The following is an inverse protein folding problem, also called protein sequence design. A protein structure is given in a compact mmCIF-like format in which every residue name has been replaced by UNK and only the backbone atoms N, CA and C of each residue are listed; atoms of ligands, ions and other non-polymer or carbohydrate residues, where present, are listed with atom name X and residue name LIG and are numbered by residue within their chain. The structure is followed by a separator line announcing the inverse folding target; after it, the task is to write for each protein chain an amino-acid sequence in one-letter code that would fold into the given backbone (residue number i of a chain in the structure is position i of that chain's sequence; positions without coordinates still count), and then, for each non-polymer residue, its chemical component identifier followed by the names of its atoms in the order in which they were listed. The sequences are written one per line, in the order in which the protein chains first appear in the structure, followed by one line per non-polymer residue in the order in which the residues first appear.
data_IF_947018413379
#
_entry.id   IF_947018413379
#
_cell.length_a   1.000
_cell.length_b   1.000
_cell.length_c   1.000
_cell.angle_alpha   90.00
_cell.angle_beta   90.00
_cell.angle_gamma   90.00
#
_symmetry.space_group_name_H-M   'P 1'
#
loop_
_entity.id
_entity.type
_entity.pdbx_description
1 polymer ?
#
# COMPACT_ATOMS: atom_id res chain seq x y z
N UNK A 1 -5.38 -10.10 -11.75
CA UNK A 1 -5.80 -8.99 -10.50
C UNK A 1 -4.28 -9.12 -9.59
N UNK A 2 -3.97 -9.95 -9.30
CA UNK A 2 -2.84 -10.09 -7.97
C UNK A 2 -1.79 -9.87 -8.57
N UNK A 3 -1.57 -10.67 -10.23
CA UNK A 3 -0.34 -10.53 -10.67
C UNK A 3 -0.20 -9.33 -11.86
N UNK A 4 -1.42 -8.37 -12.02
CA UNK A 4 -1.69 -7.30 -12.48
C UNK A 4 -0.50 -6.16 -11.58
N UNK A 5 -1.07 -7.01 -10.26
CA UNK A 5 -0.34 -5.87 -9.15
C UNK A 5 0.78 -5.95 -8.75
N UNK A 6 1.39 -7.29 -9.22
CA UNK A 6 3.03 -7.50 -9.09
C UNK A 6 4.05 -7.39 -10.38
N UNK A 7 3.25 -7.15 -11.30
CA UNK A 7 3.50 -6.46 -12.56
C UNK A 7 3.83 -5.11 -12.31
N UNK A 8 2.90 -4.57 -11.97
CA UNK A 8 3.26 -2.63 -11.45
C UNK A 8 3.94 -2.50 -10.52
N UNK A 9 3.86 -3.38 -9.38
CA UNK A 9 5.44 -3.03 -8.31
C UNK A 9 6.31 -3.46 -8.98
N UNK A 10 6.76 -4.51 -9.86
CA UNK A 10 7.99 -4.56 -10.63
C UNK A 10 8.00 -3.30 -11.53
N UNK A 11 7.40 -2.92 -12.26
CA UNK A 11 7.74 -2.02 -13.51
C UNK A 11 7.62 -0.65 -12.46
N UNK A 12 7.04 -0.31 -11.34
CA UNK A 12 7.78 0.79 -10.86
C UNK A 12 9.11 1.04 -10.20
N UNK A 13 9.35 0.03 -9.74
CA UNK A 13 10.76 0.14 -8.98
C UNK A 13 11.75 -0.57 -9.98
N UNK A 14 11.92 -1.42 -11.44
CA UNK A 14 13.11 -1.31 -12.89
C UNK A 14 13.01 -0.14 -13.00
N UNK A 15 12.01 0.96 -13.55
CA UNK A 15 11.90 1.68 -13.91
C UNK A 15 12.11 3.19 -12.99
N UNK A 16 12.71 2.48 -11.90
CA UNK A 16 13.04 3.80 -10.64
C UNK A 16 12.04 4.96 -10.74
N UNK A 17 10.84 4.55 -10.76
CA UNK A 17 10.09 5.59 -9.82
C UNK A 17 10.05 5.58 -8.59
N UNK A 18 10.06 4.75 -8.06
CA UNK A 18 10.02 4.44 -6.86
C UNK A 18 11.54 3.33 -6.49
N UNK A 19 12.06 3.83 -5.10
CA UNK A 19 13.20 3.03 -4.31
C UNK A 19 12.99 1.75 -4.01
N UNK A 20 11.93 2.00 -3.32
CA UNK A 20 11.08 0.56 -2.92
C UNK A 20 9.72 0.98 -2.91
N UNK A 21 9.44 -0.35 -2.63
CA UNK A 21 7.69 -0.76 -2.61
C UNK A 21 7.02 -1.48 -1.18
N UNK A 22 6.49 -0.56 -0.38
CA UNK A 22 6.11 -1.46 0.73
C UNK A 22 4.94 -2.04 0.43
N UNK A 23 4.98 -3.36 0.34
CA UNK A 23 3.41 -4.62 0.49
C UNK A 23 3.60 -5.46 1.51
N UNK A 24 2.55 -6.85 1.41
CA UNK A 24 2.57 -7.79 2.16
C UNK A 24 3.23 -8.60 1.43
N UNK A 25 3.92 -9.65 2.39
CA UNK A 25 4.64 -10.92 1.17
C UNK A 25 4.46 -12.15 2.48
N UNK A 26 3.86 -13.43 1.67
CA UNK A 26 3.43 -14.30 2.42
C UNK A 26 5.03 -14.98 3.01
N UNK A 27 4.98 -15.20 4.16
CA UNK A 27 6.44 -15.89 4.82
C UNK A 27 5.64 -17.06 5.79
N UNK A 28 5.76 -18.33 5.23
CA UNK A 28 5.94 -19.44 5.66
C UNK A 28 4.39 -19.46 5.89
N UNK A 29 3.66 -19.85 6.89
CA UNK A 29 2.10 -19.94 7.09
C UNK A 29 1.57 -17.81 7.86
N UNK A 30 2.53 -17.11 7.34
CA UNK A 30 2.42 -15.91 8.12
C UNK A 30 2.50 -14.92 6.65
N UNK A 31 1.50 -13.88 6.72
CA UNK A 31 1.25 -12.75 6.06
C UNK A 31 2.25 -11.48 6.60
N UNK A 32 3.32 -11.10 6.49
CA UNK A 32 4.09 -9.82 6.98
C UNK A 32 3.92 -8.47 5.61
N UNK A 33 4.57 -7.34 6.56
CA UNK A 33 4.84 -6.06 5.56
C UNK A 33 6.53 -6.29 5.04
N UNK A 34 6.26 -5.92 3.66
CA UNK A 34 7.64 -6.06 3.62
C UNK A 34 7.91 -5.09 2.65
N UNK A 35 9.35 -4.63 2.35
CA UNK A 35 9.71 -3.84 1.41
C UNK A 35 10.82 -4.77 0.52
N UNK A 36 9.82 -4.32 -0.81
CA UNK A 36 10.73 -4.56 -2.02
C UNK A 36 11.33 -3.91 -2.73
N UNK A 37 12.54 -4.46 -3.07
CA UNK A 37 13.28 -3.08 -3.89
C UNK A 37 14.14 -3.85 -5.10
N UNK A 38 14.94 -3.16 -5.89
CA UNK A 38 15.71 -3.81 -6.87
C UNK A 38 16.65 -5.05 -6.31
N UNK A 39 17.13 -5.22 -4.79
CA UNK A 39 18.02 -5.85 -4.66
C UNK A 39 17.25 -7.26 -4.23
N UNK A 40 15.75 -7.39 -3.98
CA UNK A 40 15.09 -8.43 -3.92
C UNK A 40 14.01 -8.48 -4.48
N UNK A 41 13.89 -8.48 -5.78
CA UNK A 41 12.68 -7.84 -6.59
C UNK A 41 12.50 -9.55 -6.47
N UNK A 42 13.14 -10.64 -6.54
CA UNK A 42 12.40 -11.93 -6.52
C UNK A 42 11.32 -12.26 -6.05
N UNK A 43 11.20 -11.42 -4.47
CA UNK A 43 10.31 -11.81 -3.60
C UNK A 43 9.21 -11.49 -4.02
N UNK A 44 8.75 -10.38 -4.78
CA UNK A 44 7.58 -10.79 -5.48
C UNK A 44 6.74 -11.98 -5.91
N UNK A 45 7.72 -12.93 -6.05
CA UNK A 45 6.89 -14.29 -6.01
C UNK A 45 6.33 -14.31 -4.80
N UNK A 46 6.24 -14.03 -3.74
CA UNK A 46 5.56 -14.04 -2.20
C UNK A 46 5.20 -13.01 -1.71
N UNK A 47 4.72 -11.96 -3.01
CA UNK A 47 3.60 -10.92 -2.62
C UNK A 47 2.45 -11.54 -2.04
N UNK A 48 1.71 -10.97 -1.49
CA UNK A 48 0.44 -11.64 -1.09
C UNK A 48 -0.55 -10.19 -1.02
N UNK A 49 -2.08 -10.38 -1.94
CA UNK A 49 -2.96 -9.68 -1.32
C UNK A 49 -4.17 -10.39 -0.50
N UNK A 50 -4.42 -10.02 0.72
CA UNK A 50 -5.60 -10.52 1.79
C UNK A 50 -6.11 -9.34 2.08
N UNK A 51 -7.21 -9.46 2.43
CA UNK A 51 -7.90 -8.86 3.72
C UNK A 51 -7.00 -8.28 5.56
N UNK A 52 -5.97 -8.93 5.19
CA UNK A 52 -5.05 -8.74 6.50
C UNK A 52 -4.59 -7.48 6.93
N UNK A 53 -4.57 -6.58 7.76
CA UNK A 53 -4.51 -5.54 7.41
C UNK A 53 -3.24 -5.54 8.77
N UNK A 54 -2.15 -4.11 8.01
CA UNK A 54 -0.82 -3.48 8.79
C UNK A 54 -1.02 -2.46 9.04
N UNK A 55 -0.62 -1.14 9.58
CA UNK A 55 -0.27 -0.11 9.73
C UNK A 55 0.62 0.63 8.67
N UNK A 56 0.79 -0.24 7.73
CA UNK A 56 1.73 0.30 6.48
C UNK A 56 2.09 1.90 6.24
N UNK A 57 0.84 2.76 6.45
CA UNK A 57 1.02 3.90 6.91
C UNK A 57 2.37 4.39 8.43
N UNK A 58 1.93 3.75 9.05
CA UNK A 58 3.23 3.97 10.19
C UNK A 58 4.54 3.43 10.59
N UNK A 59 4.57 2.41 9.43
CA UNK A 59 5.70 1.42 8.44
C UNK A 59 6.14 2.52 7.62
N UNK A 60 5.71 2.92 6.45
CA UNK A 60 6.51 3.77 5.66
C UNK A 60 6.84 5.50 6.29
N UNK A 61 6.14 5.84 7.29
CA UNK A 61 6.44 6.92 8.13
C UNK A 61 8.00 6.56 8.84
N UNK A 62 8.37 5.65 9.38
CA UNK A 62 9.44 5.12 9.89
C UNK A 62 10.77 5.17 8.76
N UNK A 63 10.62 4.24 7.94
CA UNK A 63 11.16 4.60 6.53
C UNK A 63 11.84 5.42 5.39
N UNK A 64 10.59 6.45 5.79
CA UNK A 64 11.47 8.08 5.16
C UNK A 64 11.55 8.73 6.33
N UNK A 65 11.69 8.54 7.53
CA UNK A 65 12.71 9.19 8.37
C UNK A 65 13.85 8.28 8.71
N UNK A 66 14.72 7.63 8.28
CA UNK A 66 16.04 7.00 7.82
C UNK A 66 16.66 7.16 6.38
N UNK A 67 15.15 7.40 5.17
CA UNK A 67 15.21 7.57 4.15
C UNK A 67 14.65 8.92 3.49
N UNK A 68 15.13 10.41 3.70
CA UNK A 68 14.06 11.58 3.65
C UNK A 68 14.00 11.62 2.28
N UNK A 69 15.10 11.37 1.64
CA UNK A 69 15.43 11.90 -0.30
C UNK A 69 14.69 10.84 -1.06
N UNK A 70 14.07 9.69 -0.52
CA UNK A 70 14.39 9.02 -1.55
C UNK A 70 12.63 8.53 -1.30
N UNK A 71 11.93 8.27 -2.60
CA UNK A 71 10.63 7.83 -3.18
C UNK A 71 10.08 6.87 -2.66
N UNK A 72 9.39 6.16 -2.35
CA UNK A 72 8.64 4.91 -2.09
C UNK A 72 7.69 4.49 -2.66
N UNK A 73 6.74 3.62 -3.14
CA UNK A 73 5.70 2.92 -3.28
C UNK A 73 5.09 2.27 -1.87
N UNK A 74 3.75 2.15 -1.96
CA UNK A 74 3.10 1.93 -1.04
C UNK A 74 1.72 1.12 -1.14
N UNK A 75 1.16 -0.25 -0.73
CA UNK A 75 0.02 -0.65 -1.05
C UNK A 75 -0.42 -0.37 0.25
N UNK A 76 -2.22 0.59 -0.34
CA UNK A 76 -2.97 1.66 0.41
C UNK A 76 -4.29 1.07 0.59
N UNK A 77 -4.90 1.11 1.46
CA UNK A 77 -6.40 0.70 1.30
C UNK A 77 -7.00 2.21 1.76
N UNK A 78 -8.63 2.24 1.87
CA UNK A 78 -9.24 3.46 2.05
C UNK A 78 -8.61 3.90 3.57
N UNK A 79 -9.11 2.96 4.83
CA UNK A 79 -8.43 3.65 6.05
C UNK A 79 -6.75 4.11 5.90
N UNK A 80 -5.63 3.50 5.22
CA UNK A 80 -4.38 4.02 5.03
C UNK A 80 -4.04 5.28 4.34
N UNK A 81 -5.33 5.84 3.59
CA UNK A 81 -5.41 6.73 2.73
C UNK A 81 -5.68 7.80 3.86
N UNK A 82 -6.87 7.99 4.32
CA UNK A 82 -7.07 8.54 5.26
C UNK A 82 -6.48 9.04 6.33
N UNK A 83 -5.55 7.68 7.14
CA UNK A 83 -4.08 8.41 7.91
C UNK A 83 -2.96 9.05 7.21
N UNK A 84 -2.65 8.54 6.06
CA UNK A 84 -1.38 9.33 5.18
C UNK A 84 -2.31 10.88 4.64
N UNK A 85 -3.22 10.92 4.49
CA UNK A 85 -3.67 12.49 4.64
C UNK A 85 -3.52 13.23 5.80
N UNK A 86 -4.04 12.35 7.11
CA UNK A 86 -3.95 13.19 8.45
C UNK A 86 -2.25 13.25 8.82
N UNK A 87 -1.11 12.24 8.17
CA UNK A 87 -0.52 12.68 8.38
C UNK A 87 0.45 14.12 8.00
N UNK A 88 -0.11 14.24 6.50
CA UNK A 88 0.01 15.17 5.47
C UNK A 88 -0.16 16.52 6.38
N UNK A 89 -1.01 16.72 6.34
CA UNK A 89 -1.83 17.75 6.90
C UNK A 89 -0.81 18.35 8.08
N UNK A 90 -0.29 17.36 9.32
CA UNK A 90 0.84 17.34 9.83
C UNK A 90 1.99 17.54 9.53
N UNK A 91 2.32 17.83 8.49
CA UNK A 91 4.12 17.77 7.95
C UNK A 91 4.65 16.41 8.34
N UNK A 92 3.85 15.95 8.69
CA UNK A 92 4.98 14.34 9.06
C UNK A 92 5.71 13.25 7.54
N UNK A 93 4.88 13.75 6.83
CA UNK A 93 4.79 13.03 5.47
C UNK A 93 4.56 13.66 4.28
N UNK A 94 5.57 14.12 3.63
CA UNK A 94 4.55 14.55 2.05
C UNK A 94 4.20 13.31 1.08
N UNK A 95 3.22 13.20 0.85
CA UNK A 95 2.43 12.47 -0.63
C UNK A 95 2.71 12.47 -1.80
N UNK A 96 3.45 13.57 -2.31
CA UNK A 96 4.26 13.85 -3.50
C UNK A 96 5.79 12.67 -3.15
N UNK A 97 5.93 12.07 -2.65
CA UNK A 97 7.19 11.16 -1.82
C UNK A 97 6.90 9.82 -2.13
N UNK A 98 5.28 9.95 -2.02
CA UNK A 98 4.91 8.16 -2.33
C UNK A 98 3.89 7.99 -3.52
N UNK A 99 4.60 6.79 -3.73
CA UNK A 99 3.57 6.52 -5.01
C UNK A 99 2.58 5.13 -4.65
N UNK A 100 1.09 5.78 -4.42
CA UNK A 100 0.16 5.13 -3.86
C UNK A 100 -0.19 4.45 -4.79
N UNK A 101 -0.34 2.78 -4.56
CA UNK A 101 -1.06 1.47 -5.10
C UNK A 101 -2.03 0.94 -3.89
N UNK A 102 -3.77 1.51 -4.70
CA UNK A 102 -5.13 1.27 -3.63
C UNK A 102 -5.41 0.33 -4.10
N UNK A 103 -6.22 -0.78 -3.02
CA UNK A 103 -6.75 -1.88 -3.15
C UNK A 103 -8.12 -1.10 -2.42
N UNK A 104 -9.26 -0.95 -3.09
CA UNK A 104 -10.41 -0.81 -2.23
C UNK A 104 -10.89 -2.16 -1.70
N UNK A 105 -11.87 -2.39 -0.30
CA UNK A 105 -11.84 -2.80 0.65
C UNK A 105 -13.01 -4.00 0.09
N UNK A 106 -13.01 -5.68 -0.33
CA UNK A 106 -14.19 -6.19 -0.46
C UNK A 106 -15.96 -6.46 0.50
N UNK A 107 -16.79 -6.53 -0.17
CA UNK A 107 -17.96 -6.19 0.75
C UNK A 107 -17.97 -7.48 2.46
N UNK A 108 -17.00 -8.47 2.15
CA UNK A 108 -16.96 -8.99 3.24
C UNK A 108 -15.93 -8.02 4.11
N UNK A 109 -14.86 -7.16 3.74
CA UNK A 109 -14.19 -6.37 4.90
C UNK A 109 -15.02 -5.23 5.33
N UNK A 110 -16.00 -4.83 4.23
CA UNK A 110 -16.82 -3.93 4.62
C UNK A 110 -17.91 -4.35 5.67
N UNK A 111 -18.41 -5.66 5.49
CA UNK A 111 -19.07 -5.85 6.73
C UNK A 111 -18.14 -6.37 8.23
N UNK A 112 -17.58 -6.39 8.33
CA UNK A 112 -16.65 -6.87 9.05
C UNK A 112 -15.79 -5.50 10.14
N UNK A 113 -15.39 -4.66 8.89
CA UNK A 113 -15.14 -3.53 9.78
C UNK A 113 -15.97 -2.39 9.69
N UNK A 114 -17.13 -1.85 9.40
CA UNK A 114 -18.19 -1.09 9.07
C UNK A 114 -18.07 0.04 8.77
N UNK A 115 -16.86 0.08 7.96
CA UNK A 115 -16.33 1.24 6.74
C UNK A 115 -17.22 1.90 6.20
N UNK A 116 -17.09 3.69 6.59
CA UNK A 116 -18.42 4.05 5.37
C UNK A 116 -17.52 4.68 3.98
N UNK A 117 -16.50 4.22 4.21
CA UNK A 117 -15.40 4.76 2.88
C UNK A 117 -14.37 3.88 2.88
N UNK A 118 -14.85 2.91 2.14
CA UNK A 118 -14.00 1.30 2.24
C UNK A 118 -12.79 1.53 0.49
N UNK A 119 -13.33 2.61 0.24
CA UNK A 119 -12.45 3.23 -0.98
C UNK A 119 -11.11 4.01 -1.18
N UNK A 120 -10.19 3.98 -1.77
CA UNK A 120 -9.23 4.88 -1.66
C UNK A 120 -9.60 5.95 -3.01
N UNK A 121 -9.00 7.38 -2.29
CA UNK A 121 -9.78 8.57 -3.50
C UNK A 121 -8.83 9.04 -4.16
N UNK A 122 -7.25 9.33 -3.47
CA UNK A 122 -6.34 10.23 -4.11
C UNK A 122 -4.69 9.10 -4.12
N UNK A 123 -5.05 7.67 -4.28
CA UNK A 123 -4.61 6.91 -5.11
C UNK A 123 -3.98 6.97 -6.57
N UNK A 124 -2.74 6.66 -6.77
CA UNK A 124 -2.24 7.20 -8.32
C UNK A 124 -2.73 5.89 -9.00
N UNK A 125 -2.86 4.40 -8.30
CA UNK A 125 -3.97 3.82 -9.34
C UNK A 125 -4.34 2.91 -8.22
N UNK A 126 -5.88 2.55 -8.29
CA UNK A 126 -6.60 1.68 -7.80
C UNK A 126 -6.95 0.52 -8.47
N UNK A 127 -7.23 -0.50 -7.82
CA UNK A 127 -7.40 -2.15 -7.90
C UNK A 127 -8.92 -2.43 -7.35
N UNK A 128 -9.72 -3.13 -7.33
CA UNK A 128 -10.78 -3.90 -7.03
C UNK A 128 -11.94 -3.02 -7.35
N UNK A 129 -12.94 -3.08 -7.62
CA UNK A 129 -14.15 -2.25 -7.98
C UNK A 129 -14.17 -1.66 -6.56
N UNK A 130 -15.01 -0.52 -6.68
CA UNK A 130 -15.45 0.27 -5.61
C UNK A 130 -16.49 -0.19 -4.89
N UNK A 131 -16.79 -0.38 -3.46
CA UNK A 131 -17.48 -1.29 -2.90
C UNK A 131 -18.33 -0.21 -1.91
N UNK A 132 -19.79 -0.37 -1.27
CA UNK A 132 -20.07 0.57 -1.02
C UNK A 132 -20.36 0.64 0.39
N UNK A 133 -19.95 1.84 1.37
CA UNK A 133 -19.50 1.69 2.60
C UNK A 133 -20.65 1.78 3.30
N UNK A 134 -20.87 1.34 4.96
CA UNK A 134 -21.79 0.75 5.74
C UNK A 134 -22.29 2.78 6.10
N UNK A 135 -23.78 2.85 5.84
CA UNK A 135 -24.39 3.65 6.22
C UNK A 135 -24.24 4.39 8.15
#
# INVERSE_FOLDING_TARGET
MENEIKEKIKELIVNKEVDGFLGLRRYFNYVVPYLFTKENLEDLEEFFLDEVKYPLSKIILKIKKFYPDKKFGMLVRGCDERHLIELSKNNRISLKDLYLLGINCSENMVLKCECSSPYVRIANISFWEKTRGKE
#
